data_IF_393071035735
#
_entry.id   IF_393071035735
#
_cell.length_a   1.000
_cell.length_b   1.000
_cell.length_c   1.000
_cell.angle_alpha   90.00
_cell.angle_beta   90.00
_cell.angle_gamma   90.00
#
_symmetry.space_group_name_H-M   'P 1'
#
loop_
_entity.id
_entity.type
_entity.pdbx_description
1 polymer ?
#
# COMPACT_ATOMS: atom_id res chain seq x y z
N UNK A 1 1.89 15.91 -25.78
CA UNK A 1 2.32 14.96 -24.30
C UNK A 1 3.97 14.91 -24.05
N UNK A 2 4.09 14.90 -23.19
CA UNK A 2 5.87 14.56 -22.88
C UNK A 2 5.78 13.22 -22.05
N UNK A 3 7.33 12.47 -22.12
CA UNK A 3 6.84 11.37 -21.63
C UNK A 3 6.91 11.32 -19.67
N UNK A 4 7.08 12.20 -19.21
CA UNK A 4 7.53 12.68 -17.48
C UNK A 4 5.42 13.02 -17.57
N UNK A 5 4.48 13.88 -18.16
CA UNK A 5 2.57 13.79 -18.47
C UNK A 5 2.29 12.35 -18.34
N UNK A 6 3.06 11.34 -19.47
CA UNK A 6 2.35 10.23 -19.42
C UNK A 6 3.29 9.22 -18.30
N UNK A 7 3.72 9.22 -17.55
CA UNK A 7 3.69 8.88 -16.35
C UNK A 7 3.35 9.21 -15.47
N UNK A 8 2.76 10.51 -15.48
CA UNK A 8 2.05 10.91 -14.08
C UNK A 8 0.69 10.39 -14.20
N UNK A 9 0.27 10.36 -15.69
CA UNK A 9 -0.95 9.21 -16.00
C UNK A 9 -0.98 8.03 -15.59
N UNK A 10 0.08 7.35 -15.20
CA UNK A 10 -0.15 6.45 -15.29
C UNK A 10 0.33 5.96 -13.94
N UNK A 11 1.14 6.69 -13.37
CA UNK A 11 1.02 7.21 -12.08
C UNK A 11 -0.05 6.93 -10.94
N UNK A 12 -1.36 7.76 -11.26
CA UNK A 12 -2.52 8.09 -10.71
C UNK A 12 -3.54 6.94 -10.94
N UNK A 13 -3.34 6.59 -12.25
CA UNK A 13 -4.11 5.28 -12.31
C UNK A 13 -3.82 4.13 -11.64
N UNK A 14 -2.30 3.97 -11.41
CA UNK A 14 -2.28 3.04 -10.36
C UNK A 14 -2.43 2.77 -8.64
N UNK A 15 -2.35 4.16 -8.57
CA UNK A 15 -2.75 5.06 -7.43
C UNK A 15 -4.17 5.02 -7.48
N UNK A 16 -5.10 5.36 -8.07
CA UNK A 16 -6.39 5.14 -8.20
C UNK A 16 -6.78 2.81 -7.71
N UNK A 17 -5.98 2.25 -8.50
CA UNK A 17 -6.87 1.22 -8.48
C UNK A 17 -5.56 0.43 -7.09
N UNK A 18 -4.87 0.57 -6.88
CA UNK A 18 -3.93 0.30 -5.15
C UNK A 18 -4.82 0.37 -4.38
N UNK A 19 -5.24 2.07 -4.20
CA UNK A 19 -5.99 2.43 -3.26
C UNK A 19 -7.60 1.87 -3.24
N UNK A 20 -8.20 1.10 -4.75
CA UNK A 20 -9.43 0.88 -4.64
C UNK A 20 -9.22 -1.12 -3.98
N UNK A 21 -8.02 -1.13 -4.29
CA UNK A 21 -8.05 -2.99 -3.76
C UNK A 21 -7.27 -2.57 -1.78
N UNK A 22 -6.82 -1.59 -1.82
CA UNK A 22 -6.43 -1.97 0.06
C UNK A 22 -7.40 -1.70 0.83
N UNK A 23 -8.71 -0.86 0.42
CA UNK A 23 -9.61 -0.51 1.08
C UNK A 23 -10.64 -1.40 1.27
N UNK A 24 -11.04 -2.40 0.44
CA UNK A 24 -11.94 -3.45 0.65
C UNK A 24 -11.53 -4.70 1.17
N UNK A 25 -9.99 -4.30 1.03
CA UNK A 25 -9.14 -5.72 1.79
C UNK A 25 -9.25 -5.37 3.50
N UNK A 26 -8.28 -3.67 3.79
CA UNK A 26 -8.80 -3.73 5.10
C UNK A 26 -9.95 -3.39 6.00
N UNK A 27 -10.90 -3.20 4.90
CA UNK A 27 -12.20 -3.71 5.56
C UNK A 27 -12.77 -4.86 5.57
N UNK A 28 -12.40 -5.89 5.04
CA UNK A 28 -12.57 -6.96 4.92
C UNK A 28 -11.93 -7.50 5.90
N UNK A 29 -10.49 -6.93 6.28
CA UNK A 29 -9.43 -7.98 7.49
C UNK A 29 -9.68 -7.06 9.32
N UNK A 30 -10.87 -6.09 8.73
CA UNK A 30 -11.15 -5.31 10.55
C UNK A 30 -12.97 -6.46 10.82
N UNK A 31 -13.46 -6.54 9.49
CA UNK A 31 -14.67 -7.52 9.97
C UNK A 31 -14.17 -8.97 9.96
N UNK A 32 -13.31 -9.65 9.39
CA UNK A 32 -13.16 -11.17 10.16
C UNK A 32 -12.26 -11.45 10.63
N UNK A 33 -11.61 -10.16 11.47
CA UNK A 33 -10.40 -10.46 12.32
C UNK A 33 -9.45 -11.36 12.04
N UNK A 34 -9.33 -11.82 10.46
CA UNK A 34 -8.74 -12.87 10.42
C UNK A 34 -7.95 -12.12 8.99
N UNK A 35 -6.61 -12.97 8.73
CA UNK A 35 -5.91 -12.91 7.84
C UNK A 35 -5.12 -14.49 7.19
N UNK A 36 -5.67 -15.41 7.96
CA UNK A 36 -5.32 -16.66 6.67
C UNK A 36 -5.01 -16.66 5.21
N UNK A 37 -3.99 -17.13 4.89
CA UNK A 37 -3.70 -16.75 3.07
C UNK A 37 -3.22 -15.89 2.84
N UNK A 38 -3.72 -14.32 3.77
CA UNK A 38 -2.85 -13.47 3.10
C UNK A 38 -1.09 -13.43 3.24
N UNK A 39 -0.50 -12.97 2.00
CA UNK A 39 0.59 -13.08 2.35
C UNK A 39 1.32 -11.73 2.80
N UNK A 40 2.50 -12.31 3.93
CA UNK A 40 3.06 -10.84 4.73
C UNK A 40 3.85 -10.50 3.43
N UNK A 41 5.01 -11.25 2.70
CA UNK A 41 5.60 -11.08 1.77
C UNK A 41 5.50 -9.81 0.85
N UNK A 42 4.20 -10.48 0.46
CA UNK A 42 3.80 -9.55 -0.59
C UNK A 42 3.69 -8.11 -0.25
N UNK A 43 2.96 -7.87 1.24
CA UNK A 43 2.88 -6.42 1.70
C UNK A 43 3.88 -5.78 1.88
N UNK A 44 5.12 -6.11 2.46
CA UNK A 44 6.73 -5.89 2.32
C UNK A 44 7.40 -5.47 1.06
N UNK A 45 7.16 -6.56 -0.08
CA UNK A 45 7.85 -6.24 -1.17
C UNK A 45 6.91 -4.96 -2.21
N UNK A 46 5.29 -4.80 -2.10
CA UNK A 46 4.90 -3.85 -2.47
C UNK A 46 5.09 -2.11 -1.55
N UNK A 47 5.19 -2.43 -0.30
CA UNK A 47 5.46 -1.52 0.62
C UNK A 47 6.67 -0.81 0.69
N UNK A 48 7.58 -1.78 0.37
CA UNK A 48 8.49 -0.77 0.13
C UNK A 48 9.14 -0.18 -1.53
N UNK A 49 8.85 -1.33 -2.30
CA UNK A 49 8.66 -0.25 -3.66
C UNK A 49 8.00 0.75 -3.94
N UNK A 50 6.57 1.10 -3.41
CA UNK A 50 6.20 2.51 -2.95
C UNK A 50 6.60 3.15 -2.23
N UNK A 51 7.55 2.55 -1.39
CA UNK A 51 8.24 3.62 -0.75
C UNK A 51 9.72 4.40 -0.97
N UNK A 52 10.12 3.06 -2.24
CA UNK A 52 11.09 4.08 -2.83
C UNK A 52 10.74 4.63 -4.25
N UNK A 53 9.74 4.19 -4.60
CA UNK A 53 8.93 5.64 -5.59
C UNK A 53 8.87 6.89 -5.15
N UNK A 54 8.32 6.82 -3.86
CA UNK A 54 8.17 8.24 -3.27
C UNK A 54 9.20 8.79 -2.93
N UNK A 55 10.62 8.03 -2.46
CA UNK A 55 11.71 8.80 -2.06
C UNK A 55 11.97 9.50 -3.33
N UNK A 56 11.93 8.79 -4.59
CA UNK A 56 12.72 8.99 -5.84
C UNK A 56 11.56 10.53 -6.19
N UNK A 57 10.51 10.66 -6.04
CA UNK A 57 9.48 11.54 -6.46
C UNK A 57 9.89 13.16 -5.30
N UNK A 58 10.14 13.06 -4.77
CA UNK A 58 10.77 13.77 -3.71
C UNK A 58 12.03 14.19 -4.21
N UNK A 59 13.55 13.25 -4.66
CA UNK A 59 14.01 13.94 -5.17
C UNK A 59 14.34 14.45 -6.65
N UNK A 60 13.08 13.69 -7.60
CA UNK A 60 12.86 14.75 -8.65
C UNK A 60 12.08 15.32 -8.31
N UNK A 61 11.79 16.15 -7.64
CA UNK A 61 11.26 17.23 -7.57
C UNK A 61 9.61 17.19 -8.34
N UNK A 62 9.04 16.50 -8.17
CA UNK A 62 7.41 15.81 -8.76
C UNK A 62 6.68 16.48 -8.19
N UNK A 63 5.71 17.06 -9.12
CA UNK A 63 4.49 17.83 -8.01
C UNK A 63 3.67 17.18 -6.87
N UNK A 64 4.10 18.66 -5.98
CA UNK A 64 3.78 18.04 -4.83
C UNK A 64 2.14 17.19 -4.46
N UNK A 65 1.28 17.51 -5.50
CA UNK A 65 0.27 16.83 -5.40
C UNK A 65 0.21 15.32 -5.62
N UNK A 66 1.40 15.05 -6.70
CA UNK A 66 1.55 13.57 -6.74
C UNK A 66 2.13 13.27 -5.80
N UNK A 67 3.19 13.95 -5.15
CA UNK A 67 3.71 13.04 -3.95
C UNK A 67 3.13 12.56 -2.68
N UNK A 68 2.06 13.63 -2.41
CA UNK A 68 1.27 13.88 -1.04
C UNK A 68 -0.05 12.53 -1.35
N UNK A 69 -0.18 12.07 -2.85
CA UNK A 69 -1.25 11.04 -2.94
C UNK A 69 -0.05 9.60 -3.00
N UNK A 70 1.20 9.77 -2.69
CA UNK A 70 1.58 8.46 -3.04
C UNK A 70 2.46 8.16 -1.51
N UNK A 71 2.53 9.50 -0.36
CA UNK A 71 2.86 9.08 0.22
C UNK A 71 1.24 8.26 1.28
N UNK A 72 0.42 9.01 1.08
CA UNK A 72 -0.81 8.04 1.33
C UNK A 72 -0.76 7.02 1.00
N UNK A 73 -0.43 6.33 -0.07
CA UNK A 73 -0.60 4.90 -0.69
C UNK A 73 0.19 3.94 0.44
N UNK A 74 1.38 4.69 0.50
CA UNK A 74 2.73 3.91 1.51
C UNK A 74 1.68 4.11 3.30
N UNK A 75 1.23 4.83 3.66
CA UNK A 75 0.80 4.83 4.95
C UNK A 75 -0.52 3.92 5.02
N UNK A 76 -1.31 3.93 3.87
CA UNK A 76 -2.16 2.79 4.01
C UNK A 76 -1.68 1.35 3.86
N UNK A 77 -0.96 1.07 2.62
CA UNK A 77 0.01 -0.57 2.29
C UNK A 77 0.61 -0.96 3.64
N UNK A 78 1.13 0.75 4.45
CA UNK A 78 1.95 0.00 5.80
C UNK A 78 0.77 -0.49 7.05
N UNK A 79 -0.04 0.38 6.67
CA UNK A 79 -1.71 0.06 7.87
C UNK A 79 -1.92 -1.31 7.44
N UNK A 80 -2.23 -1.79 6.83
CA UNK A 80 -2.95 -2.67 5.83
C UNK A 80 -1.57 -4.34 6.11
N UNK A 81 -0.66 -3.65 6.46
CA UNK A 81 0.66 -5.23 6.54
C UNK A 81 0.35 -5.04 8.08
N UNK A 82 0.56 -3.83 8.98
CA UNK A 82 -0.01 -3.94 10.52
C UNK A 82 -1.16 -5.08 11.00
N UNK A 83 -2.20 -4.51 9.78
CA UNK A 83 -2.95 -5.62 10.41
C UNK A 83 -3.53 -6.46 9.80
N UNK A 84 -2.57 -6.73 8.80
CA UNK A 84 -2.14 -8.69 8.46
C UNK A 84 -1.13 -9.63 9.68
N UNK A 85 -0.24 -8.74 9.86
CA UNK A 85 0.69 -9.24 11.05
C UNK A 85 -0.17 -9.55 12.28
N UNK A 86 -0.58 -8.35 12.69
CA UNK A 86 -1.81 -8.62 13.77
C UNK A 86 -2.37 -9.51 13.95
N UNK A 87 -3.26 -10.25 12.53
CA UNK A 87 -4.58 -11.32 12.98
C UNK A 87 -3.51 -12.61 12.80
N UNK A 88 -2.87 -12.46 11.92
CA UNK A 88 -2.24 -13.72 12.02
C UNK A 88 -1.53 -14.35 13.53
N UNK A 89 -0.82 -13.12 13.98
CA UNK A 89 0.01 -13.61 15.19
C UNK A 89 -1.33 -13.85 16.50
N UNK A 90 -1.73 -13.45 16.60
CA UNK A 90 -3.51 -13.41 17.61
C UNK A 90 -4.19 -14.80 17.09
N UNK A 91 -4.26 -15.32 16.09
CA UNK A 91 -4.23 -16.92 15.75
C UNK A 91 -3.43 -17.33 16.20
N UNK A 92 -2.09 -17.45 15.57
CA UNK A 92 -1.44 -17.94 16.31
C UNK A 92 -1.04 -18.43 17.94
N UNK A 93 -1.56 -17.50 18.61
CA UNK A 93 -1.70 -17.61 19.92
C UNK A 93 -2.88 -18.16 20.83
N UNK A 94 -3.33 -18.20 20.11
CA UNK A 94 -4.97 -18.68 20.21
C UNK A 94 -4.66 -20.69 20.15
N UNK A 95 -3.74 -20.70 19.38
CA UNK A 95 -4.09 -22.27 19.23
C UNK A 95 -2.86 -22.81 19.84
N UNK A 96 -2.15 -21.53 20.40
CA UNK A 96 -1.16 -23.15 21.68
C UNK A 96 -1.47 -22.83 23.28
#
# INVERSE_FOLDING_TARGET
>A
MTAQEIGYIFQTIGTICLLGAYVPQIIHLLKVKEAEGVSRGLWVVLGSGLFLILINMIIGETPIDVVVTEAINVLLIFYLYCLTVYYQNKKLKNKR
#
